data_IF_231357491446
#
_entry.id   IF_231357491446
#
_cell.length_a   1.000
_cell.length_b   1.000
_cell.length_c   1.000
_cell.angle_alpha   90.00
_cell.angle_beta   90.00
_cell.angle_gamma   90.00
#
_symmetry.space_group_name_H-M   'P 1'
#
loop_
_entity.id
_entity.type
_entity.pdbx_description
1 polymer ?
#
# COMPACT_ATOMS: atom_id res chain seq x y z
N UNK A 1 -8.48 -8.74 7.89
CA UNK A 1 -8.08 -7.57 7.96
C UNK A 1 -8.67 -6.58 8.52
N UNK A 2 -8.18 -5.66 9.78
CA UNK A 2 -8.64 -4.17 10.42
C UNK A 2 -9.10 -3.26 9.17
N UNK A 3 -10.57 -3.22 8.59
CA UNK A 3 -10.66 -2.42 7.17
C UNK A 3 -10.66 -1.38 7.95
N UNK A 4 -10.96 -0.46 8.44
CA UNK A 4 -10.96 0.75 8.80
C UNK A 4 -11.21 0.84 10.44
N UNK A 5 -10.49 2.39 10.70
CA UNK A 5 -11.25 2.55 12.13
C UNK A 5 -13.01 2.90 11.92
N UNK A 6 -13.26 3.32 13.28
CA UNK A 6 -15.16 3.60 13.06
C UNK A 6 -15.36 5.18 12.04
N UNK A 7 -14.43 6.20 12.78
CA UNK A 7 -14.25 7.49 11.86
C UNK A 7 -13.89 7.26 10.44
N UNK A 8 -13.22 6.06 10.26
CA UNK A 8 -13.20 6.27 8.58
C UNK A 8 -13.91 5.79 8.10
N UNK A 9 -14.95 4.10 8.49
CA UNK A 9 -15.76 3.77 8.16
C UNK A 9 -17.08 4.98 7.68
N UNK A 10 -17.35 5.48 8.86
CA UNK A 10 -18.55 6.65 8.59
C UNK A 10 -18.14 7.48 7.95
N UNK A 11 -16.96 8.16 7.53
CA UNK A 11 -16.68 8.68 6.45
C UNK A 11 -16.72 8.63 5.33
N UNK A 12 -16.11 7.34 4.53
CA UNK A 12 -16.53 6.93 3.74
C UNK A 12 -17.85 6.20 3.53
N UNK A 13 -18.77 6.21 4.71
CA UNK A 13 -20.14 5.59 4.14
C UNK A 13 -20.70 6.88 3.20
N UNK A 14 -20.72 8.15 4.18
CA UNK A 14 -21.20 9.32 4.38
C UNK A 14 -20.60 9.50 2.65
N UNK A 15 -19.72 9.52 1.61
CA UNK A 15 -18.96 9.83 0.69
C UNK A 15 -19.80 9.02 -0.14
N UNK A 16 -20.08 8.20 0.31
CA UNK A 16 -20.93 6.55 -0.64
C UNK A 16 -22.16 7.38 -0.52
N UNK A 17 -22.70 7.44 0.15
CA UNK A 17 -23.85 8.26 -0.18
C UNK A 17 -24.39 9.47 -0.73
N UNK A 18 -23.41 10.19 -0.63
CA UNK A 18 -23.19 11.69 -1.51
C UNK A 18 -22.70 10.97 -2.63
N UNK A 19 -21.78 10.62 -3.19
CA UNK A 19 -21.70 9.48 -4.76
C UNK A 19 -22.99 9.37 -5.50
N UNK A 20 -23.89 8.18 -4.50
CA UNK A 20 -25.27 7.78 -5.42
C UNK A 20 -25.75 8.54 -5.71
N UNK A 21 -25.99 10.38 -4.60
CA UNK A 21 -26.93 11.22 -4.88
C UNK A 21 -26.58 12.17 -6.08
N UNK A 22 -25.21 12.10 -5.75
CA UNK A 22 -24.74 13.44 -7.05
C UNK A 22 -24.85 12.80 -8.46
N UNK A 23 -24.27 11.42 -8.67
CA UNK A 23 -23.62 10.43 -9.54
C UNK A 23 -25.00 9.83 -10.38
N UNK A 24 -26.54 9.41 -9.49
CA UNK A 24 -27.11 8.63 -9.94
C UNK A 24 -28.77 9.10 -9.60
N UNK A 25 -28.59 10.62 -8.61
CA UNK A 25 -30.05 10.89 -8.09
C UNK A 25 -30.35 10.28 -7.38
N UNK A 26 -29.97 9.14 -6.82
CA UNK A 26 -30.23 8.30 -5.38
C UNK A 26 -29.96 8.16 -4.34
N UNK A 27 -31.05 8.13 -3.43
CA UNK A 27 -30.46 8.73 -1.68
C UNK A 27 -30.80 7.55 -1.45
N UNK A 28 -29.47 6.47 -1.03
CA UNK A 28 -29.58 5.26 -0.02
C UNK A 28 -29.43 5.53 1.08
N UNK A 29 -30.00 5.10 2.39
CA UNK A 29 -29.59 4.84 3.54
C UNK A 29 -28.49 4.70 4.48
N UNK A 30 -28.17 4.61 5.36
CA UNK A 30 -26.47 4.33 6.17
C UNK A 30 -26.24 2.94 6.16
N UNK A 31 -27.63 2.13 6.09
CA UNK A 31 -27.38 0.79 6.35
C UNK A 31 -26.68 0.05 4.73
N UNK A 32 -27.58 0.58 3.61
CA UNK A 32 -27.47 0.12 1.98
C UNK A 32 -25.58 0.94 1.71
N UNK A 33 -25.56 2.22 2.31
CA UNK A 33 -24.05 2.42 1.95
C UNK A 33 -23.06 1.81 2.62
N UNK A 34 -23.22 1.41 4.21
CA UNK A 34 -22.41 0.59 4.89
C UNK A 34 -21.90 -0.79 4.53
N UNK A 35 -23.05 -1.20 4.20
CA UNK A 35 -23.29 -2.90 3.32
C UNK A 35 -22.05 -2.70 1.91
N UNK A 36 -22.50 -1.48 1.04
CA UNK A 36 -21.75 -1.45 -0.07
C UNK A 36 -19.91 -1.24 -0.14
N UNK A 37 -19.81 0.08 1.22
CA UNK A 37 -18.48 0.01 1.56
C UNK A 37 -18.01 -1.33 1.96
N UNK A 38 -18.61 -2.33 2.82
CA UNK A 38 -18.46 -3.48 3.32
C UNK A 38 -17.88 -4.51 2.37
N UNK A 39 -18.61 -4.58 1.44
CA UNK A 39 -18.36 -4.98 0.29
C UNK A 39 -17.01 -5.13 -0.63
N UNK A 40 -17.07 -3.51 -1.06
CA UNK A 40 -16.08 -2.98 -1.63
C UNK A 40 -14.77 -3.29 -0.84
N UNK A 41 -14.78 -3.30 0.49
CA UNK A 41 -13.88 -3.39 1.40
C UNK A 41 -12.84 -5.14 1.17
N UNK A 42 -14.27 -6.11 1.61
CA UNK A 42 -13.55 -7.20 0.99
C UNK A 42 -12.94 -7.52 -0.07
N UNK A 43 -13.96 -7.29 -1.01
CA UNK A 43 -13.24 -7.58 -2.60
C UNK A 43 -12.49 -6.69 -3.01
N UNK A 44 -11.62 -5.38 -2.87
CA UNK A 44 -10.81 -4.84 -3.15
C UNK A 44 -9.47 -4.79 -2.05
N UNK A 45 -9.86 -4.79 -0.79
CA UNK A 45 -8.68 -4.84 0.55
C UNK A 45 -7.38 -5.66 0.09
N UNK A 46 -7.80 -6.84 -0.10
CA UNK A 46 -6.59 -7.77 -0.27
C UNK A 46 -5.77 -7.35 -1.29
N UNK A 47 -6.09 -6.97 -2.53
CA UNK A 47 -5.33 -6.70 -3.91
C UNK A 47 -4.53 -5.08 -3.58
N UNK A 48 -5.05 -4.51 -3.00
CA UNK A 48 -4.91 -3.04 -2.68
C UNK A 48 -3.53 -3.28 -1.31
N UNK A 49 -4.03 -4.18 -0.50
CA UNK A 49 -2.80 -4.14 0.68
C UNK A 49 -1.31 -5.16 0.02
N UNK A 50 -2.05 -5.89 -0.76
CA UNK A 50 -1.12 -6.93 -1.69
C UNK A 50 -0.11 -6.40 -2.25
N UNK A 51 -0.66 -5.25 -2.83
CA UNK A 51 -0.12 -4.32 -4.04
C UNK A 51 0.94 -3.44 -2.64
N UNK A 52 0.41 -2.92 -2.27
CA UNK A 52 1.44 -2.16 -0.66
C UNK A 52 2.41 -2.73 -0.44
N UNK A 53 2.44 -4.17 -0.16
CA UNK A 53 3.19 -5.13 0.21
C UNK A 53 4.23 -5.31 -0.13
N UNK A 54 3.90 -5.54 -1.77
CA UNK A 54 4.93 -6.03 -2.96
C UNK A 54 5.64 -4.56 -2.97
N UNK A 55 5.11 -3.09 -3.20
CA UNK A 55 5.98 -2.15 -3.36
C UNK A 55 6.82 -1.69 -2.56
N UNK A 56 6.61 -1.72 -1.44
CA UNK A 56 7.04 -1.76 -0.26
C UNK A 56 8.46 -2.78 -0.57
N UNK A 57 8.18 -3.90 -0.43
CA UNK A 57 9.29 -4.84 -0.68
C UNK A 57 10.44 -4.48 -1.85
N UNK A 58 10.08 -4.06 -2.61
CA UNK A 58 10.87 -3.25 -4.21
C UNK A 58 11.76 -2.13 -3.41
N UNK A 59 10.92 -1.16 -2.61
CA UNK A 59 11.50 -0.37 -2.58
C UNK A 59 12.70 -0.79 -1.47
N UNK A 60 12.69 -1.91 -0.27
CA UNK A 60 13.66 -2.36 0.50
C UNK A 60 14.61 -3.01 -0.32
N UNK A 61 14.17 -3.62 -1.25
CA UNK A 61 15.27 -4.41 -2.49
C UNK A 61 16.26 -4.01 -2.91
N UNK A 62 15.75 -2.54 -3.03
CA UNK A 62 16.58 -1.86 -4.03
C UNK A 62 17.69 -1.04 -3.30
N UNK A 63 17.37 -0.92 -1.81
CA UNK A 63 18.09 0.16 -0.83
C UNK A 63 19.16 -1.23 -0.17
N UNK A 64 18.77 -2.39 -0.51
CA UNK A 64 19.79 -3.26 -0.14
C UNK A 64 20.58 -3.45 -1.12
N UNK A 65 20.03 -3.48 -3.05
CA UNK A 65 21.42 -3.74 -3.50
C UNK A 65 22.27 -2.41 -3.70
N UNK A 66 21.64 -1.01 -2.97
CA UNK A 66 22.51 -0.23 -3.38
C UNK A 66 23.44 -0.30 -2.15
N UNK A 67 23.02 -0.69 -1.35
CA UNK A 67 23.85 -0.84 -0.07
C UNK A 67 25.35 -2.04 -0.13
N UNK A 68 24.83 -2.88 -0.58
CA UNK A 68 26.03 -4.03 -1.22
C UNK A 68 26.88 -3.26 -2.49
N UNK A 69 26.07 -2.62 -3.06
CA UNK A 69 27.37 -1.95 -3.82
C UNK A 69 28.89 -1.06 -3.39
N UNK A 70 27.55 -0.08 -2.04
CA UNK A 70 28.36 1.30 -1.68
C UNK A 70 29.68 0.24 -0.64
N UNK A 71 29.22 -1.25 -0.23
CA UNK A 71 29.95 -2.30 0.90
C UNK A 71 31.55 -2.99 -0.55
N UNK A 72 30.89 -2.91 -1.62
CA UNK A 72 31.87 -3.58 -2.76
C UNK A 72 32.66 -2.66 -2.82
N UNK A 73 32.15 -0.99 -2.85
CA UNK A 73 33.52 0.58 -3.29
C UNK A 73 34.11 0.43 -2.51
N UNK A 74 34.13 -0.33 -1.46
CA UNK A 74 35.34 -0.32 -0.30
C UNK A 74 36.40 -1.35 0.31
N UNK A 75 36.15 -2.19 -0.49
CA UNK A 75 37.59 -3.35 -0.70
C UNK A 75 38.17 -3.32 -1.63
N UNK A 76 39.69 -3.12 -0.64
CA UNK A 76 40.70 -2.96 -1.36
C UNK A 76 41.30 -4.22 -1.60
N UNK A 77 41.90 -4.13 -2.77
CA UNK A 77 42.70 -4.96 -3.14
C UNK A 77 43.78 -5.73 -2.41
N UNK A 78 43.71 -7.56 -2.21
CA UNK A 78 44.74 -7.84 -1.63
C UNK A 78 45.53 -8.04 -2.39
N UNK A 79 47.14 -7.71 -2.15
CA UNK A 79 48.38 -7.70 -2.66
C UNK A 79 48.81 -7.06 -3.76
N UNK A 80 49.51 -5.97 -3.93
CA UNK A 80 50.56 -6.51 -4.93
C UNK A 80 51.92 -7.08 -4.64
N UNK A 81 52.62 -8.23 -5.03
CA UNK A 81 53.44 -8.91 -4.78
C UNK A 81 55.00 -7.82 -5.24
N UNK A 82 55.39 -7.74 -3.71
CA UNK A 82 56.77 -6.35 -3.89
C UNK A 82 57.40 -7.24 -5.02
N UNK A 83 57.90 -6.60 -6.32
CA UNK A 83 58.73 -7.01 -7.45
C UNK A 83 60.10 -6.64 -6.40
N UNK A 84 60.46 -8.12 -5.85
CA UNK A 84 62.01 -7.88 -5.73
C UNK A 84 62.94 -7.66 -6.59
#
# INVERSE_FOLDING_TARGET
MKSLTKEEREYVVARVQEFFELERGEQIGELAADSFVHFMVEELGPFLYNKGVKDARGMVEQRIINMDEDLRSLERPAGRPKRS
#
